data_IF_106977909989
#
_entry.id   IF_106977909989
#
_cell.length_a   1.000
_cell.length_b   1.000
_cell.length_c   1.000
_cell.angle_alpha   90.00
_cell.angle_beta   90.00
_cell.angle_gamma   90.00
#
_symmetry.space_group_name_H-M   'P 1'
#
loop_
_entity.id
_entity.type
_entity.pdbx_description
1 polymer ?
#
# COMPACT_ATOMS: atom_id res chain seq x y z
N UNK A 1 -1.10 -0.70 -11.25
CA UNK A 1 -0.51 -0.25 -11.81
C UNK A 1 0.55 -0.35 -10.67
N UNK A 2 0.47 0.52 -10.11
CA UNK A 2 1.64 0.58 -8.64
C UNK A 2 2.11 -0.88 -8.27
N UNK A 3 1.53 -1.67 -8.01
CA UNK A 3 1.30 -2.97 -7.35
C UNK A 3 1.67 -3.90 -8.18
N UNK A 4 1.62 -4.24 -9.33
CA UNK A 4 1.86 -5.09 -10.28
C UNK A 4 3.08 -5.29 -10.83
N UNK A 5 3.94 -4.84 -10.54
CA UNK A 5 5.07 -5.05 -11.00
C UNK A 5 5.87 -6.14 -9.24
N UNK A 6 5.22 -5.82 -8.30
CA UNK A 6 5.49 -6.73 -7.13
C UNK A 6 5.17 -7.98 -7.12
N UNK A 7 5.73 -8.75 -6.48
CA UNK A 7 5.19 -10.16 -5.78
C UNK A 7 4.81 -10.12 -5.02
N UNK A 8 3.84 -9.69 -4.95
CA UNK A 8 2.82 -9.73 -3.56
C UNK A 8 1.21 -10.68 -3.81
N UNK A 9 0.45 -10.74 -2.69
CA UNK A 9 -0.66 -11.28 -2.87
C UNK A 9 -1.62 -10.67 -3.00
N UNK A 10 -1.85 -8.96 -3.28
CA UNK A 10 -2.57 -8.21 -3.64
C UNK A 10 -3.49 -8.55 -4.71
N UNK A 11 -2.88 -8.64 -5.93
CA UNK A 11 -3.17 -8.83 -7.22
C UNK A 11 -4.18 -9.84 -7.61
N UNK A 12 -3.45 -11.28 -6.80
CA UNK A 12 -3.99 -12.54 -6.73
C UNK A 12 -5.62 -12.32 -6.38
N UNK A 13 -5.83 -11.82 -5.35
CA UNK A 13 -6.79 -11.07 -4.45
C UNK A 13 -7.53 -10.43 -5.29
N UNK A 14 -7.23 -9.49 -5.86
CA UNK A 14 -7.81 -8.32 -6.40
C UNK A 14 -9.01 -9.38 -7.81
N UNK A 15 -7.75 -9.90 -8.31
CA UNK A 15 -8.59 -10.92 -9.52
C UNK A 15 -10.00 -12.11 -8.56
N UNK A 16 -9.44 -12.74 -7.69
CA UNK A 16 -10.38 -13.46 -7.63
C UNK A 16 -11.85 -12.80 -6.46
N UNK A 17 -11.46 -11.55 -6.02
CA UNK A 17 -12.25 -10.87 -5.47
C UNK A 17 -13.27 -10.64 -6.55
N UNK A 18 -13.03 -10.05 -7.64
CA UNK A 18 -14.00 -9.71 -8.72
C UNK A 18 -14.42 -11.08 -9.15
N UNK A 19 -13.17 -12.03 -9.43
CA UNK A 19 -14.13 -13.16 -10.42
C UNK A 19 -15.27 -13.67 -9.50
N UNK A 20 -14.93 -13.97 -8.48
CA UNK A 20 -16.13 -13.94 -6.66
C UNK A 20 -17.69 -13.57 -7.20
N UNK A 21 -17.17 -11.91 -6.83
CA UNK A 21 -18.57 -11.53 -6.99
C UNK A 21 -19.18 -11.31 -8.60
N UNK A 22 -18.31 -11.39 -9.39
CA UNK A 22 -18.96 -11.51 -10.84
C UNK A 22 -19.70 -12.70 -10.97
N UNK A 23 -19.15 -13.63 -10.58
CA UNK A 23 -19.87 -14.97 -10.79
C UNK A 23 -21.33 -15.40 -9.37
N UNK A 24 -21.04 -14.01 -8.40
CA UNK A 24 -22.45 -13.76 -7.30
C UNK A 24 -23.30 -13.41 -8.51
N UNK A 25 -23.04 -12.46 -8.97
CA UNK A 25 -23.73 -11.55 -9.79
C UNK A 25 -24.75 -12.25 -10.89
N UNK A 26 -23.83 -13.18 -11.92
CA UNK A 26 -24.73 -14.09 -12.62
C UNK A 26 -25.48 -15.07 -11.91
N UNK A 27 -24.68 -15.63 -10.41
CA UNK A 27 -25.93 -16.65 -10.25
C UNK A 27 -27.19 -16.28 -9.43
N UNK A 28 -26.67 -14.88 -9.09
CA UNK A 28 -28.22 -14.10 -8.69
C UNK A 28 -29.14 -13.81 -9.90
N UNK A 29 -28.47 -13.51 -11.22
CA UNK A 29 -29.42 -13.18 -12.37
C UNK A 29 -30.12 -14.45 -12.88
N UNK A 30 -29.12 -15.49 -13.01
CA UNK A 30 -29.64 -16.95 -13.80
C UNK A 30 -29.82 -18.01 -12.88
N UNK A 31 -29.48 -17.98 -11.70
CA UNK A 31 -29.53 -19.01 -11.14
C UNK A 31 -28.88 -20.29 -11.13
N UNK A 32 -27.99 -20.10 -12.20
CA UNK A 32 -27.82 -21.20 -12.81
C UNK A 32 -26.58 -22.11 -11.67
N UNK A 33 -26.63 -23.64 -11.51
CA UNK A 33 -25.61 -24.24 -10.50
C UNK A 33 -24.03 -24.32 -10.80
N UNK A 34 -23.53 -23.41 -12.19
CA UNK A 34 -22.27 -23.94 -12.40
C UNK A 34 -21.83 -22.60 -12.00
N UNK A 35 -22.74 -21.25 -11.66
CA UNK A 35 -22.08 -20.38 -11.08
C UNK A 35 -21.84 -20.60 -9.69
N UNK A 36 -22.68 -21.04 -9.00
CA UNK A 36 -22.76 -21.40 -7.35
C UNK A 36 -21.09 -21.84 -7.09
N UNK A 37 -20.75 -23.13 -8.20
CA UNK A 37 -19.61 -23.78 -8.09
C UNK A 37 -18.33 -22.84 -8.36
N UNK A 38 -18.23 -21.68 -9.46
CA UNK A 38 -17.46 -20.63 -9.53
C UNK A 38 -16.93 -19.74 -8.60
N UNK A 39 -18.34 -19.78 -7.59
CA UNK A 39 -17.86 -18.28 -6.63
C UNK A 39 -17.37 -19.49 -5.54
N UNK A 40 -17.62 -20.96 -5.60
CA UNK A 40 -17.31 -21.87 -4.24
C UNK A 40 -15.39 -21.28 -4.69
N UNK A 41 -15.17 -22.10 -5.76
CA UNK A 41 -13.50 -22.12 -6.60
C UNK A 41 -12.57 -20.48 -6.07
N UNK A 42 -13.46 -19.80 -6.42
CA UNK A 42 -12.92 -18.35 -6.46
C UNK A 42 -12.92 -17.45 -5.61
N UNK A 43 -13.93 -18.03 -4.18
CA UNK A 43 -13.83 -17.63 -3.15
C UNK A 43 -12.56 -18.25 -2.29
N UNK A 44 -12.91 -19.56 -2.55
CA UNK A 44 -11.20 -20.30 -1.62
C UNK A 44 -10.40 -19.77 -2.37
N UNK A 45 -10.37 -19.69 -3.61
CA UNK A 45 -8.69 -19.16 -4.19
C UNK A 45 -8.36 -17.58 -3.74
N UNK A 46 -9.56 -17.28 -3.12
CA UNK A 46 -9.04 -15.14 -2.51
C UNK A 46 -8.82 -16.17 -0.86
N UNK A 47 -9.38 -16.73 -0.19
CA UNK A 47 -9.35 -17.55 1.32
C UNK A 47 -7.78 -17.84 1.60
N UNK A 48 -7.18 -18.57 0.10
CA UNK A 48 -5.80 -18.45 0.12
C UNK A 48 -4.96 -18.37 -0.19
N UNK A 49 -5.08 -16.94 -1.13
CA UNK A 49 -4.57 -16.02 -1.17
C UNK A 49 -4.04 -15.01 -0.17
N UNK A 50 -5.04 -15.27 0.63
CA UNK A 50 -4.30 -13.59 1.26
C UNK A 50 -6.34 -13.60 2.95
N UNK A 51 -5.69 -13.61 3.95
CA UNK A 51 -6.47 -13.81 5.39
C UNK A 51 -7.41 -12.56 5.12
N UNK A 52 -7.60 -11.90 4.94
CA UNK A 52 -8.32 -10.43 4.39
C UNK A 52 -9.17 -10.75 3.30
N UNK A 53 -9.55 -11.57 3.02
CA UNK A 53 -10.53 -12.24 1.88
C UNK A 53 -11.88 -12.78 2.84
N UNK A 54 -11.38 -13.03 3.95
CA UNK A 54 -12.93 -13.16 4.90
C UNK A 54 -13.78 -12.33 4.63
N UNK A 55 -13.47 -11.44 4.85
CA UNK A 55 -14.13 -10.09 4.23
C UNK A 55 -15.68 -10.17 3.13
N UNK A 56 -14.67 -11.37 2.19
CA UNK A 56 -15.33 -11.30 1.12
C UNK A 56 -17.23 -11.50 1.43
N UNK A 57 -17.48 -12.90 2.54
CA UNK A 57 -17.89 -13.28 3.40
C UNK A 57 -19.64 -12.52 3.55
N UNK A 58 -19.29 -11.84 4.53
CA UNK A 58 -20.10 -10.37 4.79
C UNK A 58 -20.35 -9.62 3.75
N UNK A 59 -19.91 -9.48 2.82
CA UNK A 59 -20.10 -8.54 1.85
C UNK A 59 -21.31 -8.73 0.64
N UNK A 60 -21.21 -10.16 0.47
CA UNK A 60 -21.87 -10.74 -0.48
C UNK A 60 -23.15 -11.28 0.12
N UNK A 61 -23.01 -11.53 1.80
CA UNK A 61 -24.53 -11.45 2.57
C UNK A 61 -25.24 -9.74 2.39
N UNK A 62 -24.59 -8.72 2.92
CA UNK A 62 -25.18 -7.32 2.49
C UNK A 62 -25.60 -7.45 0.99
N UNK A 63 -25.08 -7.50 -0.38
CA UNK A 63 -25.36 -7.51 -1.39
C UNK A 63 -26.71 -8.42 -1.29
N UNK A 64 -26.69 -9.62 -1.26
CA UNK A 64 -28.00 -10.73 -0.96
C UNK A 64 -29.15 -9.70 -0.43
N UNK A 65 -28.85 -9.05 0.92
CA UNK A 65 -29.93 -8.71 1.75
C UNK A 65 -30.07 -7.45 1.21
N UNK A 66 -29.62 -6.88 0.68
CA UNK A 66 -30.12 -5.33 -0.45
C UNK A 66 -30.60 -5.62 -1.60
N UNK A 67 -30.32 -7.10 -2.38
CA UNK A 67 -31.42 -7.47 -3.17
C UNK A 67 -32.33 -8.31 -3.71
N UNK A 68 -32.38 -8.56 -2.37
CA UNK A 68 -33.93 -9.14 -1.41
C UNK A 68 -34.72 -8.03 -0.35
N UNK A 69 -33.99 -7.32 -0.50
CA UNK A 69 -34.61 -5.85 0.17
C UNK A 69 -35.89 -4.51 -1.34
N UNK A 70 -34.55 -4.87 -2.24
CA UNK A 70 -34.83 -3.73 -3.19
C UNK A 70 -36.20 -4.79 -4.13
N UNK A 71 -35.83 -6.40 -4.24
CA UNK A 71 -36.54 -7.00 -5.30
C UNK A 71 -38.23 -7.30 -4.46
N UNK A 72 -38.36 -6.95 -3.14
CA UNK A 72 -39.47 -7.27 -2.09
C UNK A 72 -39.47 -8.95 -1.62
N UNK A 73 -38.50 -9.54 -2.41
CA UNK A 73 -38.32 -10.90 -2.32
C UNK A 73 -38.16 -11.66 -0.86
N UNK A 74 -38.52 -12.45 -0.05
CA UNK A 74 -38.54 -13.52 0.63
C UNK A 74 -36.54 -13.95 1.08
N UNK A 75 -36.26 -13.26 1.81
CA UNK A 75 -34.67 -13.08 2.68
C UNK A 75 -34.34 -15.07 1.98
N UNK A 76 -35.27 -15.67 2.20
CA UNK A 76 -35.29 -17.62 2.48
C UNK A 76 -35.31 -18.33 1.19
N UNK A 77 -36.09 -17.74 0.19
CA UNK A 77 -36.35 -18.00 -1.51
C UNK A 77 -35.65 -18.15 -2.22
N UNK A 78 -34.31 -17.04 -1.89
CA UNK A 78 -33.50 -17.16 -3.74
C UNK A 78 -32.35 -18.22 -2.77
N UNK A 79 -32.04 -18.50 -1.82
CA UNK A 79 -30.99 -19.38 -1.33
C UNK A 79 -31.67 -21.06 -1.03
N UNK A 80 -32.92 -20.96 -1.72
CA UNK A 80 -33.89 -22.38 -0.93
C UNK A 80 -33.69 -23.05 -2.31
N UNK A 81 -32.98 -23.12 -3.39
CA UNK A 81 -32.70 -23.73 -4.92
C UNK A 81 -31.52 -24.73 -4.62
N UNK A 82 -30.78 -24.58 -3.92
CA UNK A 82 -29.75 -25.62 -3.63
C UNK A 82 -30.10 -26.46 -2.52
N UNK A 83 -29.95 -27.60 -2.84
CA UNK A 83 -30.08 -28.60 -1.65
C UNK A 83 -28.80 -28.62 -0.76
N UNK A 84 -29.12 -29.24 0.51
CA UNK A 84 -27.93 -29.38 1.39
C UNK A 84 -27.20 -30.04 0.70
N UNK A 85 -26.81 -31.39 0.10
CA UNK A 85 -25.91 -31.82 -0.86
C UNK A 85 -25.02 -30.50 -1.63
N UNK A 86 -25.69 -29.36 -2.13
CA UNK A 86 -24.75 -28.72 -2.83
C UNK A 86 -24.42 -27.38 -2.11
N UNK A 87 -24.78 -27.06 -1.06
CA UNK A 87 -24.26 -26.23 0.45
C UNK A 87 -23.16 -27.27 0.82
N UNK A 88 -23.17 -28.67 0.78
CA UNK A 88 -21.50 -29.16 1.11
C UNK A 88 -20.69 -29.62 -0.15
N UNK A 89 -21.22 -29.51 -1.10
CA UNK A 89 -20.24 -29.35 -2.33
C UNK A 89 -19.56 -28.43 -2.26
N UNK A 90 -20.60 -26.72 -1.89
CA UNK A 90 -19.77 -25.72 -2.03
C UNK A 90 -18.59 -25.72 -0.77
N UNK A 91 -18.89 -25.65 0.41
CA UNK A 91 -18.03 -25.64 1.31
C UNK A 91 -16.66 -26.79 1.25
N UNK A 92 -17.02 -28.38 0.84
CA UNK A 92 -16.07 -29.09 0.51
C UNK A 92 -14.72 -28.66 -0.85
N UNK A 93 -15.75 -27.78 -1.50
CA UNK A 93 -14.70 -27.09 -2.81
C UNK A 93 -13.65 -26.34 -2.28
N UNK A 94 -14.04 -25.14 -0.76
CA UNK A 94 -13.19 -24.34 -0.37
C UNK A 94 -12.04 -24.59 0.65
N UNK A 95 -12.78 -25.61 1.01
CA UNK A 95 -11.84 -26.23 1.77
C UNK A 95 -10.86 -27.53 1.61
N UNK A 96 -11.01 -27.87 0.37
CA UNK A 96 -10.10 -28.63 -0.01
C UNK A 96 -8.81 -27.81 -1.02
N UNK A 97 -9.54 -26.48 -1.88
CA UNK A 97 -8.43 -25.29 -2.32
C UNK A 97 -7.28 -24.74 -1.02
N UNK A 98 -8.23 -24.79 0.03
CA UNK A 98 -7.31 -23.99 1.03
C UNK A 98 -6.25 -25.24 1.88
N UNK A 99 -6.81 -26.82 1.61
CA UNK A 99 -6.04 -27.75 2.11
C UNK A 99 -4.87 -27.70 0.90
N UNK A 100 -5.28 -28.25 -0.13
CA UNK A 100 -4.48 -28.18 -1.28
C UNK A 100 -3.10 -27.03 -1.29
N UNK A 101 -3.60 -25.82 -0.89
CA UNK A 101 -2.45 -25.38 -0.81
C UNK A 101 -1.57 -24.55 0.14
N UNK A 102 -2.13 -25.93 1.35
CA UNK A 102 -1.22 -26.54 2.21
C UNK A 102 -0.21 -27.99 2.02
N UNK A 103 -0.26 -27.97 0.60
CA UNK A 103 0.24 -29.14 0.67
C UNK A 103 -0.63 -30.70 1.39
N UNK A 104 -1.63 -30.52 1.75
CA UNK A 104 -2.92 -31.34 2.53
C UNK A 104 -2.47 -31.32 3.79
N UNK A 105 -0.86 -30.43 4.52
CA UNK A 105 -1.07 -30.78 5.90
C UNK A 105 -2.05 -30.33 6.68
N UNK A 106 -3.08 -29.62 6.18
CA UNK A 106 -4.60 -29.78 7.10
C UNK A 106 -5.13 -28.21 7.40
N UNK A 107 -5.83 -27.99 7.07
CA UNK A 107 -6.92 -26.50 7.52
C UNK A 107 -6.73 -25.77 9.02
N UNK A 108 -5.52 -26.80 10.14
CA UNK A 108 -5.56 -26.09 11.43
C UNK A 108 -4.35 -24.87 10.72
N UNK A 109 -3.38 -25.20 9.87
CA UNK A 109 -2.39 -24.25 9.84
C UNK A 109 -2.97 -22.92 9.25
N UNK A 110 -4.32 -23.18 8.12
CA UNK A 110 -4.68 -21.85 8.04
C UNK A 110 -5.69 -21.06 9.20
N UNK A 111 -5.84 -21.62 9.72
CA UNK A 111 -6.83 -21.45 11.19
C UNK A 111 -5.70 -20.16 12.17
N UNK A 112 -4.76 -21.32 12.50
CA UNK A 112 -3.66 -20.48 13.19
C UNK A 112 -3.16 -19.26 12.40
N UNK A 113 -3.05 -19.36 11.30
CA UNK A 113 -2.28 -18.05 10.67
C UNK A 113 -3.51 -17.24 10.22
N UNK A 114 -4.42 -17.84 10.40
CA UNK A 114 -5.69 -16.51 10.40
C UNK A 114 -5.99 -15.64 12.51
N UNK A 115 -5.45 -16.19 13.23
CA UNK A 115 -5.49 -16.28 14.56
C UNK A 115 -4.50 -15.54 14.72
N UNK A 116 -3.34 -15.50 14.35
CA UNK A 116 -2.13 -14.78 14.30
C UNK A 116 -1.89 -13.49 13.71
N UNK A 117 -2.79 -13.11 12.63
CA UNK A 117 -3.18 -12.15 12.00
C UNK A 117 -4.05 -11.54 12.97
N UNK A 118 -5.32 -12.14 13.40
CA UNK A 118 -5.91 -10.95 14.14
C UNK A 118 -5.36 -10.60 15.72
N UNK A 119 -4.54 -11.76 16.28
CA UNK A 119 -3.78 -11.07 16.84
C UNK A 119 -2.54 -10.23 17.48
N UNK A 120 -2.08 -10.04 15.88
CA UNK A 120 -0.93 -9.18 15.56
C UNK A 120 -1.65 -8.04 15.26
N UNK A 121 -3.08 -7.78 14.63
CA UNK A 121 -3.91 -6.51 14.40
C UNK A 121 -4.25 -6.07 15.60
N UNK A 122 -4.17 -6.50 16.57
CA UNK A 122 -4.36 -5.94 18.33
C UNK A 122 -3.60 -5.62 18.87
N UNK A 123 -2.11 -6.16 18.74
CA UNK A 123 -1.18 -5.93 19.67
C UNK A 123 -0.40 -4.81 19.59
N UNK A 124 -0.81 -3.28 20.41
CA UNK A 124 0.07 -2.16 19.99
C UNK A 124 1.26 -2.37 20.57
N UNK A 125 2.66 -3.45 21.38
CA UNK A 125 3.18 -3.53 21.31
C UNK A 125 4.08 -3.43 20.01
N UNK A 126 3.36 -4.04 18.72
CA UNK A 126 4.61 -3.88 17.35
C UNK A 126 3.60 -2.78 16.46
N UNK A 127 2.64 -2.23 17.23
CA UNK A 127 2.08 -0.74 16.40
C UNK A 127 3.55 -0.20 15.19
N UNK A 128 3.90 -1.00 14.24
CA UNK A 128 4.25 0.33 13.29
C UNK A 128 4.10 1.51 13.25
N UNK A 129 4.70 2.58 13.77
CA UNK A 129 4.23 3.64 13.10
C UNK A 129 3.73 3.92 11.64
N UNK A 130 2.56 4.69 11.94
CA UNK A 130 1.80 4.54 10.57
C UNK A 130 2.17 6.38 10.74
N UNK A 131 1.51 6.72 8.71
CA UNK A 131 2.04 7.84 8.54
C UNK A 131 1.20 8.71 7.92
N UNK A 132 0.83 9.93 8.07
CA UNK A 132 -0.29 10.55 6.74
C UNK A 132 -0.34 11.99 7.28
N UNK A 133 0.16 12.99 6.02
CA UNK A 133 -0.07 13.76 6.11
C UNK A 133 1.15 14.78 6.92
N UNK A 134 2.54 14.11 7.13
CA UNK A 134 3.15 14.51 7.97
C UNK A 134 3.56 14.43 9.29
N UNK A 135 1.78 13.40 9.96
CA UNK A 135 1.95 13.17 10.75
C UNK A 135 2.23 11.08 11.17
N UNK A 136 2.34 10.80 12.64
CA UNK A 136 3.02 9.54 12.54
C UNK A 136 1.56 9.06 13.76
N UNK A 137 1.23 7.82 14.03
CA UNK A 137 0.45 7.28 14.27
C UNK A 137 0.52 5.97 14.76
N UNK A 138 0.35 5.82 16.27
CA UNK A 138 0.69 3.86 16.33
C UNK A 138 -1.24 3.56 16.10
N UNK A 139 -2.36 4.38 16.46
CA UNK A 139 -3.41 4.08 16.31
C UNK A 139 -3.97 4.14 14.80
N UNK A 140 -3.51 5.32 14.11
CA UNK A 140 -3.68 5.26 12.76
C UNK A 140 -4.87 5.95 12.49
N UNK A 141 -5.58 6.23 11.44
CA UNK A 141 -6.93 7.24 11.12
C UNK A 141 -7.81 6.31 10.26
N UNK A 142 -9.35 6.46 10.62
CA UNK A 142 -9.96 6.05 10.39
C UNK A 142 -10.11 6.13 9.01
N UNK A 143 -9.58 7.46 8.29
CA UNK A 143 -9.97 8.11 6.97
C UNK A 143 -8.56 8.15 6.07
N UNK A 144 -7.87 7.42 6.85
CA UNK A 144 -6.37 6.92 5.99
C UNK A 144 -6.74 6.49 4.27
N UNK A 145 -7.64 5.45 4.45
CA UNK A 145 -7.86 4.67 3.11
C UNK A 145 -8.48 5.63 2.06
N UNK A 146 -9.56 5.98 2.27
CA UNK A 146 -10.25 7.16 1.59
C UNK A 146 -8.95 8.59 1.14
N UNK A 147 -8.39 9.08 2.05
CA UNK A 147 -7.64 9.94 1.55
C UNK A 147 -5.82 9.20 0.71
N UNK A 148 -6.20 7.81 1.05
CA UNK A 148 -4.58 6.87 0.16
C UNK A 148 -5.26 6.59 -1.34
N UNK A 149 -6.69 6.31 -1.47
CA UNK A 149 -7.46 6.55 -2.57
C UNK A 149 -7.58 7.50 -3.32
N UNK A 150 -7.88 8.31 -2.90
CA UNK A 150 -8.14 9.74 -3.47
C UNK A 150 -6.35 10.71 -4.11
N UNK A 151 -5.14 10.39 -3.32
CA UNK A 151 -3.70 10.71 -3.63
C UNK A 151 -3.08 9.23 -4.64
N UNK A 152 -3.60 7.98 -4.01
CA UNK A 152 -3.09 6.95 -5.47
C UNK A 152 -3.79 6.81 -6.25
N UNK A 153 -5.02 7.54 -6.73
CA UNK A 153 -5.50 7.39 -8.03
C UNK A 153 -5.88 8.23 -9.13
N UNK A 154 -5.26 8.23 -10.02
CA UNK A 154 -5.43 9.17 -11.00
C UNK A 154 -6.58 10.18 -11.12
N UNK A 155 -6.07 11.46 -11.35
CA UNK A 155 -7.17 12.58 -11.32
C UNK A 155 -8.42 11.87 -12.31
N UNK A 156 -7.83 10.99 -13.37
CA UNK A 156 -8.89 10.96 -14.51
C UNK A 156 -9.95 10.13 -14.50
N UNK A 157 -9.08 8.64 -13.15
CA UNK A 157 -10.01 7.70 -12.82
C UNK A 157 -10.83 8.34 -11.34
N UNK A 158 -10.33 9.49 -11.20
CA UNK A 158 -11.16 9.88 -9.69
C UNK A 158 -12.47 10.64 -10.67
N UNK A 159 -12.59 11.50 -11.37
CA UNK A 159 -13.04 12.30 -12.45
C UNK A 159 -14.35 11.27 -13.02
N UNK A 160 -13.80 10.38 -13.54
CA UNK A 160 -14.82 9.51 -14.73
C UNK A 160 -15.69 8.79 -13.38
N UNK A 161 -14.84 8.30 -11.91
CA UNK A 161 -15.68 7.64 -11.25
C UNK A 161 -16.92 8.26 -10.58
N UNK A 162 -16.43 9.68 -10.51
CA UNK A 162 -17.35 10.46 -9.55
C UNK A 162 -18.22 10.82 -10.76
N UNK A 163 -18.22 11.71 -11.64
CA UNK A 163 -19.51 11.99 -12.53
C UNK A 163 -19.87 10.65 -13.17
N UNK A 164 -19.91 9.47 -13.12
CA UNK A 164 -20.48 8.43 -13.11
C UNK A 164 -21.39 8.30 -12.09
N UNK A 165 -20.70 8.47 -10.69
CA UNK A 165 -21.75 8.75 -9.53
C UNK A 165 -22.66 9.39 -9.69
N UNK A 166 -22.35 10.65 -10.00
CA UNK A 166 -23.45 11.77 -9.75
C UNK A 166 -24.38 11.19 -10.96
N UNK A 167 -24.43 11.15 -12.15
CA UNK A 167 -25.04 10.80 -13.04
C UNK A 167 -25.91 9.47 -12.79
N UNK A 168 -25.54 8.99 -12.37
CA UNK A 168 -26.20 7.37 -11.58
C UNK A 168 -27.04 7.90 -10.43
N UNK A 169 -26.44 8.60 -9.73
CA UNK A 169 -27.56 9.29 -8.04
C UNK A 169 -29.04 10.16 -8.91
N UNK A 170 -28.75 11.12 -10.25
CA UNK A 170 -29.45 12.00 -10.76
C UNK A 170 -30.74 10.98 -11.51
N UNK A 171 -29.98 9.76 -11.57
CA UNK A 171 -31.14 8.44 -12.16
C UNK A 171 -31.54 7.99 -11.78
N UNK A 172 -31.79 7.75 -10.39
CA UNK A 172 -32.25 7.07 -9.37
C UNK A 172 -31.72 5.24 -9.57
N UNK A 173 -30.62 5.09 -10.20
CA UNK A 173 -30.79 3.88 -10.64
C UNK A 173 -29.30 3.10 -9.90
N UNK A 174 -28.82 4.08 -8.50
CA UNK A 174 -27.79 3.20 -7.43
C UNK A 174 -28.24 1.86 -7.68
N UNK A 175 -29.59 1.12 -7.07
CA UNK A 175 -30.28 0.13 -6.83
C UNK A 175 -29.53 -0.79 -8.21
N UNK A 176 -29.63 -0.83 -9.15
CA UNK A 176 -29.12 -1.92 -9.77
C UNK A 176 -27.94 -1.79 -9.97
N UNK A 177 -26.64 -1.51 -8.85
CA UNK A 177 -25.28 -1.45 -9.10
C UNK A 177 -24.83 -1.88 -7.87
N UNK A 178 -25.49 -2.46 -6.97
CA UNK A 178 -25.39 -2.92 -5.49
C UNK A 178 -23.98 -3.67 -5.68
N UNK A 179 -23.57 -4.29 -6.61
CA UNK A 179 -22.88 -5.77 -7.14
C UNK A 179 -21.23 -5.09 -7.27
N UNK A 180 -21.52 -3.55 -7.39
CA UNK A 180 -20.05 -3.20 -7.82
C UNK A 180 -20.37 -2.02 -6.42
N UNK A 181 -21.22 -1.21 -5.75
CA UNK A 181 -20.64 -0.39 -5.08
C UNK A 181 -20.73 -1.34 -3.20
N UNK A 182 -21.31 -2.34 -3.58
CA UNK A 182 -20.93 -3.29 -1.80
C UNK A 182 -19.18 -3.55 -2.05
N UNK A 183 -18.68 -4.30 -2.93
CA UNK A 183 -17.33 -4.24 -2.84
C UNK A 183 -16.46 -3.07 -3.14
N UNK A 184 -17.01 -1.93 -3.53
CA UNK A 184 -16.30 -0.96 -3.57
C UNK A 184 -16.14 -0.36 -2.25
N UNK A 185 -17.46 0.15 -1.90
CA UNK A 185 -17.61 0.42 -0.67
C UNK A 185 -17.57 -0.34 0.94
N UNK A 186 -18.09 -1.34 0.61
CA UNK A 186 -18.13 -1.78 2.15
C UNK A 186 -16.42 -2.55 2.31
N UNK A 187 -15.80 -3.24 1.54
CA UNK A 187 -14.01 -2.91 1.59
C UNK A 187 -13.52 -1.81 1.81
N UNK A 188 -14.08 -0.99 1.92
CA UNK A 188 -13.52 0.29 1.89
C UNK A 188 -13.67 0.52 3.47
N UNK A 189 -15.08 0.54 3.92
CA UNK A 189 -15.40 0.75 5.28
C UNK A 189 -14.81 -0.08 5.92
N UNK A 190 -14.87 -1.77 5.60
CA UNK A 190 -14.22 -2.26 6.45
C UNK A 190 -12.62 -2.11 7.00
N UNK A 191 -12.00 -1.76 5.88
CA UNK A 191 -10.50 -1.28 6.34
C UNK A 191 -10.51 0.05 6.68
N UNK A 192 -11.36 1.04 7.05
CA UNK A 192 -11.75 2.38 7.93
C UNK A 192 -11.96 1.30 9.47
N UNK A 193 -12.32 0.76 9.66
CA UNK A 193 -11.88 0.14 10.96
C UNK A 193 -10.83 -0.89 11.54
N UNK A 194 -10.01 -0.51 10.44
CA UNK A 194 -8.71 -1.30 11.21
C UNK A 194 -7.54 -0.81 11.08
N UNK A 195 -6.64 -0.98 12.21
CA UNK A 195 -5.04 0.18 12.57
C UNK A 195 -4.21 -0.51 11.66
N UNK A 196 -4.59 -0.82 10.30
CA UNK A 196 -3.59 -1.52 9.59
C UNK A 196 -3.15 -0.11 8.24
N UNK A 197 -2.56 1.14 8.77
CA UNK A 197 -2.36 2.06 7.30
C UNK A 197 -1.41 2.06 7.03
N UNK A 198 -0.66 0.82 6.11
CA UNK A 198 0.11 0.70 6.11
C UNK A 198 0.07 0.61 4.42
N UNK A 199 -0.91 0.96 4.02
CA UNK A 199 -0.33 1.36 2.08
C UNK A 199 -2.04 0.93 1.06
N UNK A 200 -1.87 1.75 0.53
CA UNK A 200 -3.54 1.55 -0.32
C UNK A 200 -3.69 0.06 -1.28
N UNK A 201 -2.19 -0.73 -1.11
CA UNK A 201 -2.65 -2.59 -1.65
C UNK A 201 -3.72 -2.76 -0.71
N UNK A 202 -4.10 -2.22 0.47
CA UNK A 202 -5.22 -3.36 1.18
C UNK A 202 -6.42 -3.37 0.73
N UNK A 203 -6.48 -1.86 -0.22
CA UNK A 203 -8.09 -1.79 -0.91
C UNK A 203 -7.72 -1.54 -2.48
N UNK A 204 -6.78 -2.47 -3.00
CA UNK A 204 -6.47 -2.64 -4.40
C UNK A 204 -7.65 -3.26 -4.69
N UNK A 205 -8.44 -4.41 -3.92
CA UNK A 205 -9.21 -4.64 -4.30
C UNK A 205 -10.55 -3.91 -5.29
N UNK A 206 -10.53 -2.66 -4.61
CA UNK A 206 -11.54 -2.32 -4.88
C UNK A 206 -11.74 -1.36 -6.59
N UNK A 207 -10.25 -1.34 -6.98
CA UNK A 207 -10.24 -1.05 -8.39
C UNK A 207 -11.17 -1.53 -9.53
N UNK A 208 -10.87 -2.46 -9.99
CA UNK A 208 -11.64 -3.33 -10.68
C UNK A 208 -13.22 -2.89 -11.14
N UNK A 209 -13.60 -2.82 -9.81
CA UNK A 209 -15.25 -2.71 -9.63
C UNK A 209 -15.22 -0.93 -9.82
N UNK A 210 -14.46 -0.37 -9.71
CA UNK A 210 -14.38 1.28 -9.96
C UNK A 210 -14.41 1.13 -11.18
N UNK A 211 -13.31 0.80 -11.86
CA UNK A 211 -12.96 0.43 -13.43
C UNK A 211 -14.08 0.61 -14.46
N UNK A 212 -14.95 -0.76 -13.97
CA UNK A 212 -16.40 -1.42 -14.25
C UNK A 212 -17.33 -0.26 -14.26
N UNK A 213 -17.40 0.35 -12.78
CA UNK A 213 -18.33 1.21 -12.86
C UNK A 213 -18.07 2.29 -13.56
N UNK A 214 -17.03 2.74 -13.61
CA UNK A 214 -16.61 3.91 -14.18
C UNK A 214 -16.90 3.75 -15.67
N UNK A 215 -16.96 3.08 -16.60
CA UNK A 215 -17.26 2.51 -17.45
C UNK A 215 -18.43 2.78 -18.34
N UNK A 216 -19.07 2.80 -17.03
CA UNK A 216 -20.67 3.35 -17.27
C UNK A 216 -20.92 4.49 -18.41
N UNK A 217 -20.37 5.36 -18.31
CA UNK A 217 -20.08 6.61 -18.90
C UNK A 217 -20.23 7.17 -20.12
N UNK A 218 -19.74 5.61 -21.00
CA UNK A 218 -19.80 5.40 -22.62
C UNK A 218 -21.25 5.72 -23.01
N UNK A 219 -22.13 4.87 -21.56
CA UNK A 219 -23.49 4.32 -21.93
C UNK A 219 -24.38 5.26 -21.41
N UNK A 220 -23.90 6.37 -20.80
CA UNK A 220 -24.84 7.15 -19.92
C UNK A 220 -25.47 8.03 -21.24
N UNK A 221 -26.49 8.85 -20.95
CA UNK A 221 -27.08 10.06 -21.94
C UNK A 221 -27.04 11.49 -21.45
N UNK A 222 -25.94 12.12 -22.21
CA UNK A 222 -25.57 13.65 -21.43
C UNK A 222 -26.75 14.67 -22.00
N UNK A 223 -27.79 14.33 -22.44
CA UNK A 223 -28.84 15.19 -23.66
C UNK A 223 -29.45 16.08 -22.50
N UNK A 224 -29.87 15.40 -21.19
CA UNK A 224 -30.28 15.97 -20.10
C UNK A 224 -29.48 17.01 -19.97
N UNK A 225 -28.14 17.09 -19.68
CA UNK A 225 -27.48 18.52 -19.49
C UNK A 225 -26.61 19.38 -20.41
N UNK A 226 -26.45 18.82 -21.88
CA UNK A 226 -26.24 19.43 -22.89
C UNK A 226 -26.31 18.56 -24.10
N UNK A 227 -26.65 19.14 -25.49
CA UNK A 227 -26.72 18.47 -26.49
C UNK A 227 -25.12 18.43 -27.04
N UNK A 228 -24.60 19.49 -26.45
CA UNK A 228 -22.73 19.79 -26.88
C UNK A 228 -22.00 18.50 -26.21
N UNK A 229 -22.41 18.29 -25.47
CA UNK A 229 -21.37 17.05 -24.40
C UNK A 229 -21.76 15.68 -25.14
N UNK A 230 -23.05 16.14 -25.27
CA UNK A 230 -22.81 14.10 -25.91
C UNK A 230 -22.16 13.79 -27.44
N UNK A 231 -22.75 14.86 -28.08
CA UNK A 231 -21.57 14.80 -29.74
C UNK A 231 -20.17 14.76 -29.09
N UNK A 232 -19.75 15.53 -28.28
CA UNK A 232 -17.67 15.36 -27.96
C UNK A 232 -18.21 14.35 -27.04
N UNK A 233 -18.43 13.56 -25.86
CA UNK A 233 -18.67 12.37 -25.08
C UNK A 233 -17.76 11.73 -25.13
N UNK A 234 -17.42 11.02 -26.49
CA UNK A 234 -16.47 10.05 -27.00
C UNK A 234 -15.23 10.56 -26.95
N UNK A 235 -15.07 11.80 -27.75
CA UNK A 235 -13.48 12.22 -27.89
C UNK A 235 -13.26 12.83 -26.80
N UNK A 236 -13.69 13.21 -25.77
CA UNK A 236 -13.73 13.69 -24.33
C UNK A 236 -13.16 12.00 -23.67
N UNK A 237 -13.79 11.03 -23.75
CA UNK A 237 -13.61 10.12 -23.19
C UNK A 237 -12.03 9.50 -23.91
N UNK A 238 -12.35 9.56 -24.64
CA UNK A 238 -10.35 9.55 -25.87
C UNK A 238 -9.62 9.53 -25.52
N UNK A 239 -9.75 11.22 -24.99
CA UNK A 239 -8.81 12.64 -24.95
C UNK A 239 -8.22 11.91 -23.16
N UNK A 240 -9.13 11.77 -22.34
CA UNK A 240 -9.04 10.84 -20.94
C UNK A 240 -8.47 10.44 -20.79
N UNK A 241 -8.57 8.67 -21.58
CA UNK A 241 -7.57 8.00 -21.61
C UNK A 241 -6.47 7.95 -22.10
N UNK A 242 -6.06 9.08 -23.40
CA UNK A 242 -4.78 9.06 -23.85
C UNK A 242 -4.16 9.29 -22.60
N UNK A 243 -4.46 10.97 -21.80
CA UNK A 243 -4.29 11.40 -20.31
C UNK A 243 -3.73 10.41 -19.32
N UNK A 244 -4.45 9.44 -19.30
CA UNK A 244 -3.71 8.47 -17.95
C UNK A 244 -3.06 7.46 -18.72
N UNK A 245 -2.89 7.11 -20.35
CA UNK A 245 -2.04 6.40 -20.51
C UNK A 245 -0.71 6.96 -20.37
N UNK A 246 -0.87 8.56 -20.46
CA UNK A 246 0.66 9.37 -20.59
C UNK A 246 0.81 9.08 -18.98
N UNK A 247 -0.12 9.54 -18.00
CA UNK A 247 0.46 9.64 -16.52
C UNK A 247 0.86 8.09 -16.26
N UNK A 248 0.70 7.23 -16.52
CA UNK A 248 1.15 6.13 -16.20
C UNK A 248 2.47 5.82 -17.03
N UNK A 249 2.70 6.70 -18.12
CA UNK A 249 3.70 6.52 -19.01
C UNK A 249 5.27 7.17 -18.27
N UNK A 250 4.96 8.30 -17.23
CA UNK A 250 5.25 9.41 -17.11
C UNK A 250 6.39 8.98 -15.76
N UNK A 251 5.68 7.94 -15.17
CA UNK A 251 5.88 7.42 -13.58
C UNK A 251 7.06 5.72 -14.15
N UNK A 252 6.49 5.39 -15.07
CA UNK A 252 7.88 4.28 -15.85
C UNK A 252 9.34 4.16 -15.69
N UNK A 253 10.17 3.50 -14.65
CA UNK A 253 9.40 2.08 -14.35
C UNK A 253 9.13 2.18 -12.95
N UNK A 254 8.95 3.33 -12.04
CA UNK A 254 8.76 3.36 -10.54
C UNK A 254 7.27 3.41 -10.56
N UNK A 255 6.54 2.68 -10.66
CA UNK A 255 4.79 2.86 -10.82
C UNK A 255 4.28 2.72 -9.13
N UNK A 256 5.44 2.20 -8.00
CA UNK A 256 4.94 2.62 -6.71
C UNK A 256 5.15 3.63 -6.69
N UNK A 257 5.73 4.49 -6.98
CA UNK A 257 5.84 6.06 -6.37
C UNK A 257 5.33 6.52 -6.89
N UNK A 258 3.99 6.37 -7.85
CA UNK A 258 2.38 6.92 -8.63
C UNK A 258 2.03 7.65 -7.24
N UNK A 259 1.72 8.75 -7.63
CA UNK A 259 0.32 9.68 -6.67
C UNK A 259 -0.28 10.58 -8.26
N UNK A 260 -1.17 10.54 -7.21
CA UNK A 260 -2.43 11.71 -8.48
C UNK A 260 -1.11 12.57 -9.30
N UNK A 261 -1.91 13.60 -10.48
CA UNK A 261 -1.16 13.90 -11.16
C UNK A 261 -1.10 15.71 -9.85
N UNK A 262 -1.69 15.98 -9.58
CA UNK A 262 -1.55 17.40 -8.92
C UNK A 262 -0.38 17.21 -7.80
N UNK A 263 -0.04 15.67 -6.89
CA UNK A 263 1.11 15.52 -6.29
C UNK A 263 2.01 15.22 -6.74
N UNK A 264 2.24 14.12 -7.26
CA UNK A 264 3.25 13.98 -7.98
C UNK A 264 4.36 13.17 -7.39
N UNK A 265 5.21 12.20 -8.27
CA UNK A 265 6.18 10.92 -8.02
C UNK A 265 6.70 11.45 -6.84
N UNK A 266 7.81 12.74 -7.05
CA UNK A 266 8.73 12.95 -5.96
C UNK A 266 8.53 13.51 -4.57
N UNK A 267 7.13 14.27 -4.17
CA UNK A 267 6.55 14.46 -3.61
C UNK A 267 5.30 13.47 -2.79
N UNK A 268 5.46 12.30 -3.16
CA UNK A 268 4.36 11.93 -2.49
C UNK A 268 4.66 11.30 -0.89
N UNK A 269 5.90 11.67 -0.78
CA UNK A 269 6.28 11.02 0.75
C UNK A 269 5.92 12.05 1.48
N UNK A 270 5.60 13.31 1.58
CA UNK A 270 4.69 14.41 2.54
C UNK A 270 3.38 13.60 2.34
N UNK A 271 2.40 12.76 2.21
CA UNK A 271 1.23 12.19 2.24
C UNK A 271 1.33 11.30 2.57
N UNK A 272 2.08 10.41 2.11
CA UNK A 272 2.18 8.74 2.46
C UNK A 272 3.50 8.18 2.54
N UNK A 273 3.70 7.66 3.24
CA UNK A 273 5.29 6.43 3.10
C UNK A 273 4.55 4.97 3.07
N UNK A 274 5.45 4.40 3.82
CA UNK A 274 5.48 2.70 3.83
C UNK A 274 5.19 2.20 2.34
N UNK A 275 4.58 1.33 2.08
CA UNK A 275 3.97 0.28 0.71
C UNK A 275 3.11 0.79 0.45
N UNK A 276 3.42 2.70 -0.01
CA UNK A 276 2.71 3.72 -0.89
C UNK A 276 4.20 3.68 -1.37
N UNK A 277 5.23 3.91 -1.05
CA UNK A 277 6.23 4.68 -1.69
C UNK A 277 7.94 3.90 -1.95
N UNK A 278 7.75 2.85 -0.57
CA UNK A 278 8.86 1.99 -0.47
C UNK A 278 8.91 0.80 -0.16
N UNK A 279 9.01 0.10 -0.56
CA UNK A 279 8.89 -1.54 -0.33
C UNK A 279 10.40 -2.40 -0.50
N UNK A 280 11.45 -1.74 -1.17
CA UNK A 280 12.52 -2.20 -0.87
C UNK A 280 12.73 -2.52 -2.26
N UNK A 281 11.76 -1.82 -3.22
CA UNK A 281 12.33 -2.22 -4.55
C UNK A 281 13.18 -2.02 -5.81
N UNK A 282 14.11 -1.01 -4.91
CA UNK A 282 15.23 0.05 -5.22
C UNK A 282 16.37 -0.20 -5.07
N UNK A 283 16.21 -1.59 -5.19
CA UNK A 283 18.09 -1.57 -4.88
C UNK A 283 19.37 -2.13 -5.72
N UNK A 284 18.18 -2.84 -6.94
CA UNK A 284 19.03 -2.85 -8.46
C UNK A 284 18.90 -1.31 -8.77
N UNK A 285 18.15 -0.38 -8.62
CA UNK A 285 18.25 0.94 -9.05
C UNK A 285 19.64 1.40 -8.43
N UNK A 286 19.78 1.32 -7.00
CA UNK A 286 20.94 1.23 -6.77
C UNK A 286 22.39 1.11 -6.98
N UNK A 287 22.43 -0.23 -7.21
CA UNK A 287 23.67 -0.73 -7.64
C UNK A 287 23.93 -0.34 -9.09
N UNK A 288 22.55 -0.09 -9.71
CA UNK A 288 23.14 0.63 -11.27
C UNK A 288 24.14 2.14 -11.09
N UNK A 289 23.40 2.58 -9.92
CA UNK A 289 23.98 4.01 -10.13
C UNK A 289 25.32 4.34 -9.33
N UNK A 290 25.53 3.12 -8.61
CA UNK A 290 26.99 2.77 -7.67
C UNK A 290 27.67 2.24 -9.19
N UNK A 291 27.49 1.60 -9.59
CA UNK A 291 28.40 0.89 -10.79
C UNK A 291 28.94 1.92 -11.96
N UNK A 292 27.61 3.11 -12.09
CA UNK A 292 27.95 3.92 -13.20
C UNK A 292 28.37 5.62 -12.39
N UNK A 293 28.75 5.58 -11.00
CA UNK A 293 29.42 6.26 -10.36
C UNK A 293 30.93 6.16 -9.80
N UNK A 294 31.18 5.19 -9.93
CA UNK A 294 32.48 4.07 -9.24
C UNK A 294 32.19 4.42 -7.60
N UNK A 295 31.35 3.98 -7.24
CA UNK A 295 31.55 4.23 -5.74
C UNK A 295 31.90 2.63 -5.17
N UNK A 296 33.01 2.60 -4.74
CA UNK A 296 33.52 1.70 -4.18
C UNK A 296 32.73 0.59 -3.06
N UNK A 297 32.11 1.57 -1.60
CA UNK A 297 31.66 1.47 -1.34
C UNK A 297 30.75 2.19 -0.88
N UNK A 298 29.36 1.89 0.00
CA UNK A 298 28.44 2.95 0.21
C UNK A 298 27.76 2.63 1.28
N UNK A 299 27.12 3.46 1.98
CA UNK A 299 26.66 3.94 3.41
C UNK A 299 25.36 3.69 3.44
N UNK A 300 24.61 2.69 3.84
CA UNK A 300 23.28 1.66 3.33
C UNK A 300 22.21 2.00 4.73
N UNK A 301 21.04 2.51 4.32
CA UNK A 301 20.02 2.14 5.49
C UNK A 301 18.84 2.14 4.88
N UNK A 302 18.12 0.56 4.41
CA UNK A 302 17.04 0.32 3.68
C UNK A 302 15.86 -0.60 4.33
N UNK A 303 14.65 0.21 4.20
CA UNK A 303 13.36 -0.77 4.48
C UNK A 303 13.22 -1.94 4.14
N UNK A 304 13.67 -2.58 3.20
CA UNK A 304 13.03 -3.70 2.52
C UNK A 304 14.15 -4.78 3.41
N UNK A 305 13.57 -6.43 2.98
CA UNK A 305 14.16 -7.67 3.37
C UNK A 305 14.91 -8.15 2.85
N UNK A 306 15.04 -7.42 1.20
CA UNK A 306 16.30 -7.74 0.16
C UNK A 306 17.43 -7.82 0.74
N UNK A 307 18.45 -8.59 0.44
CA UNK A 307 19.89 -8.96 0.99
C UNK A 307 20.70 -7.92 0.08
N UNK A 308 20.94 -6.81 -0.01
CA UNK A 308 22.10 -6.08 -0.44
C UNK A 308 23.07 -6.35 -1.60
N UNK A 309 23.59 -7.60 -0.71
CA UNK A 309 24.97 -8.44 -1.28
C UNK A 309 24.69 -9.10 -2.48
N UNK A 310 22.90 -9.76 -2.47
CA UNK A 310 22.71 -10.60 -4.00
C UNK A 310 22.42 -9.55 -5.09
N UNK A 311 22.90 -7.92 -4.94
CA UNK A 311 23.05 -7.25 -6.14
C UNK A 311 23.89 -6.55 -6.23
N UNK A 312 25.23 -7.20 -5.35
CA UNK A 312 26.39 -6.74 -5.69
C UNK A 312 26.87 -5.47 -4.68
N UNK A 313 25.82 -5.43 -3.90
CA UNK A 313 26.09 -3.55 -3.13
C UNK A 313 27.00 -3.90 -2.33
N UNK A 314 28.03 -3.30 -2.23
CA UNK A 314 29.42 -3.25 -1.08
C UNK A 314 28.83 -2.28 -0.29
N UNK A 315 28.33 -2.44 1.18
CA UNK A 315 27.78 -1.15 1.94
C UNK A 315 28.28 -1.69 3.24
N UNK A 316 27.91 -0.42 4.26
CA UNK A 316 28.60 -0.60 5.78
C UNK A 316 27.16 -0.03 6.54
N UNK A 317 26.49 -0.01 7.66
CA UNK A 317 25.36 0.65 8.00
C UNK A 317 25.93 2.02 8.15
N UNK A 318 24.90 3.09 8.14
CA UNK A 318 24.96 4.48 8.30
C UNK A 318 24.80 4.67 9.84
N UNK A 319 26.04 5.62 10.39
CA UNK A 319 26.11 6.11 11.74
C UNK A 319 25.08 6.89 11.77
N UNK A 320 24.47 6.86 13.06
CA UNK A 320 23.79 8.12 13.95
C UNK A 320 24.25 9.38 14.12
N UNK A 321 25.65 9.73 13.22
CA UNK A 321 25.90 10.93 13.04
C UNK A 321 26.65 11.63 11.80
N UNK A 322 26.99 12.42 11.48
CA UNK A 322 27.60 13.00 9.82
C UNK A 322 29.06 12.40 9.83
N UNK A 323 29.29 11.53 9.01
CA UNK A 323 30.29 11.22 8.32
C UNK A 323 30.79 11.11 6.71
N UNK A 324 31.74 11.45 6.39
CA UNK A 324 32.27 11.31 5.40
C UNK A 324 31.78 10.27 4.18
N UNK A 325 31.37 10.59 3.29
CA UNK A 325 31.30 9.39 2.00
C UNK A 325 29.74 9.31 1.45
N UNK A 326 29.72 8.53 0.50
CA UNK A 326 28.22 8.32 0.18
C UNK A 326 26.98 7.70 0.80
N UNK A 327 26.19 8.61 1.03
CA UNK A 327 24.92 8.00 1.39
C UNK A 327 23.85 7.52 1.12
N UNK A 328 23.38 6.17 1.35
CA UNK A 328 21.94 5.65 0.75
C UNK A 328 21.11 5.53 1.54
N UNK A 329 19.45 6.24 1.83
CA UNK A 329 18.70 5.73 3.18
C UNK A 329 17.45 5.73 2.02
N UNK A 330 16.94 4.21 2.23
CA UNK A 330 15.40 4.60 2.37
C UNK A 330 14.48 6.05 3.12
N UNK A 331 13.45 6.32 1.99
CA UNK A 331 12.85 7.37 2.36
C UNK A 331 11.85 6.78 3.43
N UNK A 332 11.30 5.88 3.87
CA UNK A 332 10.53 5.43 4.94
C UNK A 332 11.46 5.59 6.74
N UNK A 333 12.50 5.53 6.77
CA UNK A 333 13.51 5.79 7.88
C UNK A 333 14.22 6.75 7.68
N UNK A 334 14.32 7.93 6.56
CA UNK A 334 14.60 9.03 6.37
C UNK A 334 13.48 9.78 6.76
N UNK A 335 12.62 9.86 7.13
CA UNK A 335 11.35 9.97 7.36
C UNK A 335 11.33 9.96 8.93
N UNK A 336 11.53 8.46 9.40
CA UNK A 336 11.30 8.67 10.64
C UNK A 336 10.17 7.71 10.88
N UNK A 337 9.31 6.49 9.73
CA UNK A 337 8.79 5.55 9.83
C UNK A 337 9.05 4.48 10.81
N UNK A 338 10.38 4.28 10.76
CA UNK A 338 11.16 3.32 11.56
C UNK A 338 11.41 4.16 12.98
N UNK A 339 11.18 3.51 13.93
CA UNK A 339 11.34 4.01 15.66
C UNK A 339 12.87 3.94 15.65
N UNK A 340 12.64 5.50 15.94
CA UNK A 340 14.51 5.51 16.46
C UNK A 340 15.49 6.35 15.11
N UNK A 341 14.80 6.14 13.94
CA UNK A 341 15.32 6.14 12.46
C UNK A 341 15.64 8.22 12.55
N UNK A 342 14.36 9.04 12.72
CA UNK A 342 14.49 9.90 12.71
C UNK A 342 15.42 10.35 13.57
N UNK A 343 15.47 10.09 14.96
CA UNK A 343 16.54 11.13 15.89
C UNK A 343 18.06 10.64 15.15
N UNK A 344 18.11 9.37 14.80
CA UNK A 344 19.61 8.37 14.21
C UNK A 344 19.96 9.50 12.88
N UNK A 345 19.04 9.79 12.23
CA UNK A 345 19.58 10.21 10.35
C UNK A 345 19.13 12.09 10.36
N UNK A 346 18.51 12.83 11.78
CA UNK A 346 18.28 13.99 11.55
C UNK A 346 19.22 14.66 10.77
N UNK A 347 20.53 14.38 11.10
CA UNK A 347 21.53 15.14 10.82
C UNK A 347 21.73 15.78 8.91
N UNK A 348 21.24 14.43 8.33
CA UNK A 348 20.72 14.80 6.82
C UNK A 348 19.45 15.35 6.52
N UNK A 349 19.12 16.71 7.14
CA UNK A 349 18.22 17.51 7.27
C UNK A 349 19.15 18.53 6.58
N UNK A 350 20.46 18.49 6.87
CA UNK A 350 21.31 19.99 6.22
C UNK A 350 22.09 19.62 5.07
N UNK A 351 21.55 18.66 4.30
CA UNK A 351 22.10 18.25 3.32
C UNK A 351 21.04 18.37 2.02
N UNK A 352 21.45 18.86 0.79
CA UNK A 352 20.21 17.97 -0.14
C UNK A 352 20.85 16.78 -0.80
N UNK A 353 20.02 16.08 -1.09
CA UNK A 353 20.33 14.68 -1.74
C UNK A 353 21.38 14.75 -3.10
N UNK A 354 22.21 14.33 -3.38
CA UNK A 354 22.60 14.08 -4.73
C UNK A 354 21.82 13.59 -5.83
N UNK A 355 20.94 12.79 -5.14
CA UNK A 355 20.02 11.84 -6.35
C UNK A 355 19.17 11.38 -5.08
N UNK A 356 17.77 10.76 -6.14
CA UNK A 356 16.48 9.94 -5.38
C UNK A 356 17.00 8.86 -6.46
N UNK A 357 17.25 7.32 -6.32
CA UNK A 357 16.60 6.53 -6.87
C UNK A 357 15.21 5.68 -6.61
N UNK A 358 14.91 5.94 -7.68
CA UNK A 358 12.78 5.33 -7.67
C UNK A 358 11.80 6.00 -7.16
N UNK A 359 12.14 7.11 -6.74
CA UNK A 359 12.12 7.86 -5.72
C UNK A 359 11.67 7.51 -4.40
N UNK A 360 12.87 6.55 -4.21
CA UNK A 360 12.62 5.87 -2.57
C UNK A 360 13.71 5.69 -1.96
N UNK A 361 15.25 5.94 -2.35
CA UNK A 361 16.05 5.78 -1.81
C UNK A 361 16.42 7.19 -1.91
N UNK A 362 17.03 7.95 -0.82
CA UNK A 362 17.73 9.28 -1.09
C UNK A 362 19.14 9.29 -1.22
N UNK A 363 20.02 9.70 -1.90
CA UNK A 363 21.47 9.08 -1.91
C UNK A 363 22.18 10.62 -2.02
N UNK A 364 23.33 10.58 -1.18
CA UNK A 364 24.06 11.79 -0.29
C UNK A 364 25.78 11.93 -0.75
N UNK A 365 25.91 12.70 -1.15
CA UNK A 365 27.35 13.43 -0.56
C UNK A 365 27.87 14.10 -0.14
N UNK A 366 28.34 13.11 1.56
CA UNK A 366 28.74 14.23 2.10
C UNK A 366 30.49 14.17 2.68
N UNK A 367 31.19 15.58 1.93
CA UNK A 367 32.08 16.04 1.68
C UNK A 367 32.81 16.53 3.13
N UNK A 368 34.12 16.50 3.26
CA UNK A 368 34.65 17.05 4.42
C UNK A 368 34.38 18.47 4.16
N UNK A 369 34.37 19.26 3.49
CA UNK A 369 34.09 21.00 3.36
C UNK A 369 32.29 21.07 3.59
N UNK A 370 31.18 20.04 3.43
CA UNK A 370 30.23 19.83 3.83
C UNK A 370 29.90 19.18 5.25
N UNK A 371 30.80 18.56 6.15
CA UNK A 371 30.98 18.90 7.16
C UNK A 371 30.90 19.92 7.67
N UNK A 372 29.61 20.60 8.17
CA UNK A 372 29.91 21.63 9.43
C UNK A 372 30.81 21.61 10.70
N UNK A 373 31.40 22.71 11.16
CA UNK A 373 31.56 22.96 11.99
C UNK A 373 30.57 23.07 13.10
N UNK A 374 29.90 22.32 13.29
CA UNK A 374 28.68 22.81 14.17
C UNK A 374 28.23 21.72 14.89
N UNK A 375 29.60 21.51 16.26
CA UNK A 375 28.82 20.72 17.40
C UNK A 375 28.61 19.57 17.85
N UNK A 376 27.78 18.55 16.51
CA UNK A 376 27.50 17.37 16.54
C UNK A 376 28.34 16.33 16.65
N UNK A 377 28.82 16.69 15.05
CA UNK A 377 30.24 15.73 15.07
C UNK A 377 31.56 16.23 15.42
N UNK A 378 32.24 16.91 15.79
CA UNK A 378 33.34 17.43 16.54
C UNK A 378 33.72 17.08 18.03
N UNK A 379 32.13 17.58 18.64
CA UNK A 379 32.10 16.87 20.05
C UNK A 379 32.08 15.83 20.52
N UNK A 380 31.29 15.11 19.59
CA UNK A 380 30.85 13.43 19.19
C UNK A 380 32.42 12.36 19.66
N UNK A 381 33.00 13.08 17.87
CA UNK A 381 34.29 12.56 17.80
C UNK A 381 35.24 13.26 18.84
N UNK A 382 36.27 13.75 19.21
CA UNK A 382 36.73 14.45 20.25
C UNK A 382 36.40 13.76 21.85
N UNK A 383 34.93 13.72 22.10
CA UNK A 383 35.01 13.22 23.46
C UNK A 383 34.96 11.60 23.15
N UNK A 384 34.45 10.74 22.77
CA UNK A 384 34.60 9.13 21.57
C UNK A 384 36.63 9.36 22.25
N UNK A 385 37.35 9.93 21.37
CA UNK A 385 39.17 9.93 21.44
C UNK A 385 39.35 10.05 23.09
N UNK A 386 38.69 11.49 23.97
CA UNK A 386 39.50 11.26 25.22
C UNK A 386 38.77 10.61 25.65
N UNK A 387 37.57 9.71 25.88
CA UNK A 387 37.04 8.70 26.81
C UNK A 387 38.13 7.65 26.59
N UNK A 388 38.32 7.16 25.60
CA UNK A 388 38.80 5.85 24.99
C UNK A 388 40.32 6.47 25.75
N UNK A 389 41.39 7.38 26.01
CA UNK A 389 42.68 7.49 26.13
C UNK A 389 42.26 7.60 27.96
N UNK A 390 41.35 7.64 28.43
CA UNK A 390 40.81 7.38 29.50
C UNK A 390 40.41 5.79 29.73
N UNK A 391 40.58 4.94 29.14
CA UNK A 391 39.75 3.73 29.42
C UNK A 391 38.11 3.54 29.77
N UNK A 392 38.17 4.68 29.11
CA UNK A 392 35.97 4.35 29.74
C UNK A 392 35.56 4.53 28.61
N UNK A 393 33.80 3.96 28.83
CA UNK A 393 33.05 4.11 27.51
C UNK A 393 32.35 5.64 27.55
N UNK A 394 32.40 6.00 26.30
CA UNK A 394 31.40 7.42 26.06
C UNK A 394 30.11 7.20 25.90
N UNK A 395 29.40 8.10 26.80
CA UNK A 395 27.72 7.85 27.22
C UNK A 395 26.64 9.16 26.41
N UNK A 396 27.36 9.93 25.76
CA UNK A 396 27.10 11.28 25.24
C UNK A 396 27.76 12.62 25.70
N UNK A 397 27.06 13.51 25.27
CA UNK A 397 27.62 15.19 25.83
C UNK A 397 26.86 15.97 25.42
N UNK A 398 26.45 17.01 26.41
CA UNK A 398 25.99 18.30 26.80
C UNK A 398 25.98 19.31 25.18
N UNK A 399 24.39 19.42 24.88
CA UNK A 399 24.89 20.21 23.66
C UNK A 399 24.82 21.78 24.11
N UNK A 400 24.14 22.23 25.28
CA UNK A 400 23.79 23.39 25.81
C UNK A 400 25.18 24.24 25.78
N UNK A 401 26.34 23.55 25.95
CA UNK A 401 27.54 24.38 25.72
C UNK A 401 28.46 24.88 24.99
N UNK A 402 29.09 25.74 24.56
CA UNK A 402 29.84 26.15 23.91
C UNK A 402 31.01 25.04 23.97
N UNK A 403 31.44 24.75 24.55
CA UNK A 403 33.15 24.00 24.89
C UNK A 403 31.93 22.50 25.30
N UNK A 404 32.78 21.49 24.25
CA UNK A 404 32.05 19.98 24.78
C UNK A 404 32.41 19.15 25.91
N UNK A 405 31.47 19.13 26.60
CA UNK A 405 31.60 18.60 27.93
C UNK A 405 31.11 17.06 27.99
N UNK A 406 32.35 16.29 27.91
CA UNK A 406 31.89 15.14 27.71
C UNK A 406 32.14 13.73 28.95
N UNK A 407 30.65 12.86 28.84
CA UNK A 407 30.47 11.73 29.99
C UNK A 407 31.03 10.80 29.63
N UNK A 408 32.23 10.37 30.48
CA UNK A 408 32.98 8.72 30.30
C UNK A 408 32.70 7.85 31.83
N UNK A 409 32.22 6.70 31.40
CA UNK A 409 31.81 5.74 32.77
C UNK A 409 33.03 4.24 32.36
N UNK A 410 33.85 3.83 33.34
CA UNK A 410 34.20 3.15 33.50
C UNK A 410 33.79 1.59 32.83
N UNK A 411 34.31 1.31 31.82
CA UNK A 411 33.88 -0.45 31.19
C UNK A 411 33.82 -1.08 32.39
N UNK A 412 32.61 -1.83 33.15
CA UNK A 412 32.47 -2.85 33.85
C UNK A 412 33.00 -4.31 33.25
#
# INVERSE_FOLDING_TARGET
IAHSQLVTTDLALTLFMLCTFYFFWKYMKDEKKKHFYYIAIFLGLSLATKFSAIFMIPLMIVCYVFRCWLHQKSFFQSMQHNNFRERGIFILIILLIISASYFFQGVPHYIEGLQQVFIQSQSSERAVSQYLLGEFSKEGWWYYFPLAFLFKTSIIVLFLFFISLLLTLKRNNLKNEIFLFVPIFGWMILFMFTNLNIGVRHILPVYPFIFIFSSSIATLDFSFLNSFFEKQKNKIIITLLFFYILSSLFVYPNYLTFFNELIGPSNGHEYLLDSNIDWGQDLYGLNTWIENNNVEKIKLFYFGNDDPDYYGIKYENIPCFAEVGIVAISVNARIGLIEGTQRCFNWLDMYQPLTTIGNSIWVYNITEEKLRPGNEGKCEVQCRKECKEKNKIYLGHDLAQEKCSCYCKLAL
#
